data_IF_893000816612
#
_entry.id   IF_893000816612
#
_cell.length_a   1.000
_cell.length_b   1.000
_cell.length_c   1.000
_cell.angle_alpha   90.00
_cell.angle_beta   90.00
_cell.angle_gamma   90.00
#
_symmetry.space_group_name_H-M   'P 1'
#
loop_
_entity.id
_entity.type
_entity.pdbx_description
1 polymer ?
#
# COMPACT_ATOMS: atom_id res chain seq x y z
N UNK A 1 -46.32 -1.31 50.62
CA UNK A 1 -44.88 -2.38 50.85
C UNK A 1 -44.11 -1.73 49.28
N UNK A 2 -42.97 -0.91 50.24
CA UNK A 2 -42.44 -0.28 49.30
C UNK A 2 -41.45 -1.33 48.23
N UNK A 3 -41.78 -0.85 46.77
CA UNK A 3 -40.76 -1.36 45.89
C UNK A 3 -39.94 -0.74 45.42
N UNK A 4 -38.38 -1.00 45.64
CA UNK A 4 -37.24 -0.38 45.52
C UNK A 4 -36.62 -0.37 44.14
N UNK A 5 -36.49 0.80 43.11
CA UNK A 5 -35.85 0.81 41.87
C UNK A 5 -34.79 0.08 41.76
N UNK A 6 -34.82 -1.05 40.37
CA UNK A 6 -33.28 -1.32 40.15
C UNK A 6 -32.10 -1.17 40.25
N UNK A 7 -31.45 -1.62 40.27
CA UNK A 7 -29.77 -0.35 39.92
C UNK A 7 -29.77 -0.30 38.96
N UNK A 8 -29.52 0.87 38.67
CA UNK A 8 -28.73 1.39 37.79
C UNK A 8 -27.58 0.80 37.46
N UNK A 9 -27.19 0.25 35.76
CA UNK A 9 -26.04 -0.46 35.81
C UNK A 9 -25.16 1.03 34.96
N UNK A 10 -24.41 1.71 35.01
CA UNK A 10 -23.41 2.18 34.26
C UNK A 10 -22.57 1.34 33.38
N UNK A 11 -23.71 0.82 32.38
CA UNK A 11 -22.90 0.53 30.98
C UNK A 11 -21.92 1.04 30.20
N UNK A 12 -21.02 1.99 31.22
CA UNK A 12 -20.01 3.04 30.39
C UNK A 12 -19.34 1.64 29.35
N UNK A 13 -19.86 1.24 27.77
CA UNK A 13 -19.07 0.57 26.91
C UNK A 13 -17.55 1.40 27.51
N UNK A 14 -16.53 0.39 28.13
CA UNK A 14 -14.86 1.34 27.36
C UNK A 14 -14.81 1.35 26.03
N UNK A 15 -15.16 2.52 25.92
CA UNK A 15 -14.43 3.33 24.53
C UNK A 15 -13.12 2.41 24.13
N UNK A 16 -12.90 1.45 23.17
CA UNK A 16 -11.50 1.08 22.57
C UNK A 16 -10.73 2.22 22.93
N UNK A 17 -9.71 2.12 23.40
CA UNK A 17 -8.53 3.15 23.25
C UNK A 17 -8.32 2.86 21.81
N UNK A 18 -8.28 4.31 21.69
CA UNK A 18 -8.46 5.26 20.31
C UNK A 18 -6.75 4.71 19.15
N UNK A 19 -6.34 3.39 18.58
CA UNK A 19 -6.08 2.94 18.04
C UNK A 19 -5.56 4.13 17.13
N UNK A 20 -4.31 4.33 17.07
CA UNK A 20 -3.58 5.18 16.44
C UNK A 20 -3.78 5.30 14.94
N UNK A 21 -4.24 6.18 14.67
CA UNK A 21 -4.89 6.20 12.59
C UNK A 21 -3.99 5.38 11.90
N UNK A 22 -4.26 4.18 11.21
CA UNK A 22 -3.49 3.60 10.21
C UNK A 22 -2.46 4.22 9.79
N UNK A 23 -1.26 3.63 9.74
CA UNK A 23 -0.13 4.72 8.75
C UNK A 23 0.57 5.95 9.56
N UNK A 24 0.19 5.96 10.85
CA UNK A 24 0.46 7.50 11.49
C UNK A 24 1.88 7.72 11.62
N UNK A 25 2.50 8.53 10.89
CA UNK A 25 3.96 8.46 11.47
C UNK A 25 4.46 8.49 9.39
N UNK A 26 3.71 7.81 8.40
CA UNK A 26 4.39 7.58 7.30
C UNK A 26 4.09 8.92 6.55
N UNK A 27 5.02 8.79 5.42
CA UNK A 27 4.99 9.86 4.37
C UNK A 27 4.98 9.12 3.29
N UNK A 28 3.68 9.88 2.01
CA UNK A 28 3.87 9.00 0.94
C UNK A 28 4.89 9.35 0.13
N UNK A 29 5.59 8.31 -0.24
CA UNK A 29 6.27 8.77 -1.29
C UNK A 29 6.01 9.28 -2.62
N UNK A 30 6.80 10.33 -3.28
CA UNK A 30 6.54 11.04 -4.42
C UNK A 30 6.24 10.03 -5.84
N UNK A 31 4.70 9.83 -6.40
CA UNK A 31 4.14 8.93 -7.17
C UNK A 31 4.99 9.43 -8.52
N UNK A 32 5.56 10.86 -8.79
CA UNK A 32 5.75 11.05 -9.90
C UNK A 32 6.69 10.31 -11.00
N UNK A 33 7.39 9.60 -10.49
CA UNK A 33 7.40 8.53 -11.30
C UNK A 33 7.48 7.10 -11.71
N UNK A 34 6.49 7.34 -10.69
CA UNK A 34 5.35 5.78 -11.31
C UNK A 34 4.22 6.29 -12.32
N UNK A 35 3.59 7.59 -12.18
CA UNK A 35 3.05 8.23 -12.98
C UNK A 35 3.54 8.64 -14.28
N UNK A 36 4.55 8.85 -14.30
CA UNK A 36 5.55 8.86 -15.83
C UNK A 36 5.55 7.87 -16.73
N UNK A 37 6.01 6.52 -15.54
CA UNK A 37 6.62 5.50 -16.37
C UNK A 37 4.46 4.54 -16.74
N UNK A 38 3.89 4.95 -15.99
CA UNK A 38 2.58 4.82 -16.45
C UNK A 38 1.89 5.38 -17.59
N UNK A 39 2.55 6.40 -18.32
CA UNK A 39 2.47 7.08 -19.55
C UNK A 39 2.68 6.35 -20.89
N UNK A 40 4.19 5.09 -20.61
CA UNK A 40 4.53 5.30 -21.26
C UNK A 40 3.58 3.50 -21.95
N UNK A 41 2.65 2.95 -20.62
CA UNK A 41 1.79 2.26 -20.91
C UNK A 41 2.20 0.66 -21.07
N UNK A 42 1.61 -0.29 -21.33
CA UNK A 42 2.36 -1.81 -21.48
C UNK A 42 3.00 -2.01 -22.88
N UNK A 43 4.55 -2.36 -22.56
CA UNK A 43 5.22 -2.64 -23.62
C UNK A 43 5.48 -4.14 -23.58
N UNK A 44 5.53 -4.85 -24.68
CA UNK A 44 6.35 -6.14 -24.99
C UNK A 44 7.51 -6.42 -24.48
N UNK A 45 7.58 -7.91 -23.79
CA UNK A 45 9.05 -8.46 -23.40
C UNK A 45 9.51 -8.87 -24.47
N UNK A 46 11.04 -8.35 -24.39
CA UNK A 46 11.79 -8.52 -25.79
C UNK A 46 12.24 -10.26 -25.62
N UNK A 47 11.66 -11.33 -24.17
CA UNK A 47 12.13 -12.42 -24.78
C UNK A 47 11.03 -13.32 -24.51
N UNK A 48 9.52 -12.69 -24.05
CA UNK A 48 8.57 -13.58 -24.08
C UNK A 48 7.28 -13.40 -25.12
N UNK A 49 7.37 -11.81 -25.78
CA UNK A 49 6.23 -10.82 -26.41
C UNK A 49 5.15 -10.39 -25.79
N UNK A 50 5.11 -10.79 -24.16
CA UNK A 50 4.14 -10.77 -23.58
C UNK A 50 4.06 -9.25 -22.90
N UNK A 51 2.45 -9.40 -22.56
CA UNK A 51 2.58 -7.74 -22.54
C UNK A 51 3.00 -6.99 -21.06
N UNK A 52 3.77 -6.04 -20.56
CA UNK A 52 4.29 -5.99 -19.47
C UNK A 52 3.99 -3.95 -19.31
N UNK A 53 4.39 -3.71 -18.40
CA UNK A 53 4.83 -2.33 -17.60
C UNK A 53 6.21 -1.82 -17.82
N UNK A 54 7.14 -2.72 -16.10
CA UNK A 54 8.30 -2.51 -16.42
C UNK A 54 9.50 -3.19 -16.45
N UNK A 55 8.44 -5.00 -16.00
CA UNK A 55 9.17 -5.98 -15.77
C UNK A 55 8.06 -7.02 -15.89
N UNK A 56 9.11 -7.89 -15.99
CA UNK A 56 8.54 -9.47 -17.22
C UNK A 56 9.15 -10.21 -15.52
N UNK A 57 7.87 -10.43 -14.77
CA UNK A 57 8.12 -11.75 -13.68
C UNK A 57 8.22 -12.54 -14.40
N UNK A 58 8.03 -13.11 -15.66
CA UNK A 58 7.97 -14.71 -16.37
C UNK A 58 9.70 -14.76 -16.76
N UNK A 59 10.13 -13.62 -16.96
CA UNK A 59 11.53 -13.85 -17.79
C UNK A 59 12.58 -13.22 -17.18
N UNK A 60 12.43 -12.22 -15.95
CA UNK A 60 12.80 -11.40 -15.05
C UNK A 60 13.56 -10.62 -15.56
N UNK A 61 13.23 -9.77 -16.55
CA UNK A 61 13.64 -8.89 -17.06
C UNK A 61 13.00 -7.51 -17.31
N UNK A 62 13.67 -6.47 -17.03
CA UNK A 62 13.44 -4.92 -17.51
C UNK A 62 12.32 -5.18 -19.24
N UNK A 63 11.29 -3.81 -19.31
CA UNK A 63 10.64 -3.97 -20.30
C UNK A 63 10.67 -2.42 -20.16
N UNK A 64 11.28 -1.59 -21.37
CA UNK A 64 11.30 -0.43 -21.29
C UNK A 64 11.49 0.49 -20.36
N UNK A 65 12.27 0.07 -19.55
CA UNK A 65 12.79 0.96 -18.46
C UNK A 65 14.66 0.13 -18.56
N UNK A 66 15.41 1.39 -18.83
CA UNK A 66 16.67 1.29 -18.47
C UNK A 66 17.28 1.45 -16.91
N UNK A 67 18.39 -0.14 -16.59
CA UNK A 67 18.54 -0.32 -15.02
C UNK A 67 19.23 0.86 -14.26
N UNK A 68 19.41 2.06 -15.20
CA UNK A 68 20.24 3.01 -14.27
C UNK A 68 18.82 3.90 -13.68
N UNK A 69 17.85 3.67 -14.27
CA UNK A 69 16.57 4.34 -14.04
C UNK A 69 15.79 3.34 -12.55
N UNK A 70 16.11 2.47 -12.19
CA UNK A 70 15.92 1.55 -11.47
C UNK A 70 16.58 1.67 -9.61
N UNK A 71 15.77 2.25 -9.23
CA UNK A 71 16.33 2.45 -7.51
C UNK A 71 16.75 1.59 -6.64
N UNK A 72 18.18 1.48 -5.93
CA UNK A 72 18.87 0.57 -5.79
C UNK A 72 18.41 0.67 -4.08
N UNK A 73 17.20 -0.15 -3.75
CA UNK A 73 17.20 -0.10 -2.06
C UNK A 73 18.09 -1.65 -1.28
N UNK A 74 18.71 -0.79 -0.53
CA UNK A 74 19.58 -1.75 0.87
C UNK A 74 18.43 -2.30 1.67
N UNK A 75 18.58 -4.11 1.34
CA UNK A 75 17.77 -4.58 2.54
C UNK A 75 18.41 -4.89 3.78
N UNK A 76 17.71 -4.09 4.94
CA UNK A 76 18.40 -4.13 6.32
C UNK A 76 18.47 -5.55 6.93
#
# INVERSE_FOLDING_TARGET
>A
MAHSPPPHQDGRLKQPERAEPPLQGLILAPHGALESAQSAGRMKCPVCSGSRMFFCYSCCCLVGVSPEHVPTVKVS
#
